data_IF_945265175005
#
_entry.id   IF_945265175005
#
_cell.length_a   1.000
_cell.length_b   1.000
_cell.length_c   1.000
_cell.angle_alpha   90.00
_cell.angle_beta   90.00
_cell.angle_gamma   90.00
#
_symmetry.space_group_name_H-M   'P 1'
#
loop_
_entity.id
_entity.type
_entity.pdbx_description
1 polymer ?
#
# COMPACT_ATOMS: atom_id res chain seq x y z
N UNK A 1 24.23 36.99 -29.02
CA UNK A 1 23.63 35.56 -28.76
C UNK A 1 22.09 35.73 -27.55
N UNK A 2 20.99 35.53 -29.11
CA UNK A 2 19.87 35.84 -28.51
C UNK A 2 18.79 34.40 -27.58
N UNK A 3 18.71 34.62 -26.38
CA UNK A 3 17.73 33.90 -25.93
C UNK A 3 16.20 33.59 -26.19
N UNK A 4 15.85 32.90 -26.93
CA UNK A 4 14.31 33.30 -27.33
C UNK A 4 13.52 32.21 -25.81
N UNK A 5 12.90 32.75 -25.02
CA UNK A 5 12.36 31.67 -24.43
C UNK A 5 10.86 31.70 -25.04
N UNK A 6 10.46 30.73 -25.60
CA UNK A 6 9.17 29.84 -26.29
C UNK A 6 8.75 29.76 -24.73
N UNK A 7 7.74 30.51 -24.78
CA UNK A 7 6.85 30.38 -23.33
C UNK A 7 5.09 29.75 -23.80
N UNK A 8 4.75 28.64 -24.11
CA UNK A 8 3.79 27.80 -24.62
C UNK A 8 2.44 28.28 -23.23
N UNK A 9 1.47 29.51 -23.53
CA UNK A 9 0.51 29.45 -22.66
C UNK A 9 -0.72 30.03 -23.65
N UNK A 10 -0.71 29.39 -24.54
CA UNK A 10 -2.29 28.93 -25.24
C UNK A 10 -3.22 28.75 -24.76
N UNK A 11 -4.22 29.50 -23.92
CA UNK A 11 -5.87 29.12 -23.29
C UNK A 11 -6.34 29.79 -22.12
N UNK A 12 -5.77 30.13 -21.06
CA UNK A 12 -6.41 30.74 -20.16
C UNK A 12 -6.38 32.48 -19.80
N UNK A 13 -5.91 33.21 -20.70
CA UNK A 13 -5.41 34.65 -21.04
C UNK A 13 -6.42 35.72 -21.47
N UNK A 14 -7.68 34.89 -22.42
CA UNK A 14 -8.70 36.20 -23.49
C UNK A 14 -9.69 36.28 -22.05
N UNK A 15 -9.93 35.53 -21.20
CA UNK A 15 -10.85 36.02 -20.36
C UNK A 15 -10.80 37.30 -19.24
N UNK A 16 -9.21 37.26 -18.85
CA UNK A 16 -8.81 38.04 -17.92
C UNK A 16 -8.23 39.69 -18.61
N UNK A 17 -7.64 39.23 -20.04
CA UNK A 17 -7.24 40.17 -20.46
C UNK A 17 -8.74 41.94 -20.85
N UNK A 18 -9.83 41.19 -21.46
CA UNK A 18 -11.12 42.10 -21.61
C UNK A 18 -11.31 42.63 -20.39
N UNK A 19 -11.62 42.14 -19.24
CA UNK A 19 -12.10 42.70 -17.68
C UNK A 19 -11.02 43.73 -17.56
N UNK A 20 -9.77 43.25 -17.53
CA UNK A 20 -8.76 44.01 -17.41
C UNK A 20 -8.79 45.39 -17.68
N UNK A 21 -8.96 45.24 -19.23
CA UNK A 21 -9.01 46.42 -20.00
C UNK A 21 -10.34 47.58 -19.77
N UNK A 22 -11.07 46.85 -19.89
CA UNK A 22 -11.95 47.78 -19.46
C UNK A 22 -12.10 48.19 -18.08
N UNK A 23 -11.63 47.72 -16.64
CA UNK A 23 -11.20 48.39 -15.69
C UNK A 23 -9.79 49.33 -15.92
N UNK A 24 -9.43 49.11 -16.75
CA UNK A 24 -7.94 49.74 -16.75
C UNK A 24 -8.53 51.56 -17.34
N UNK A 25 -9.49 51.16 -18.10
CA UNK A 25 -10.04 52.02 -18.77
C UNK A 25 -11.05 53.06 -18.13
N UNK A 26 -11.79 52.43 -17.37
CA UNK A 26 -12.29 53.05 -16.39
C UNK A 26 -11.38 54.09 -15.19
N UNK A 27 -10.47 53.36 -14.75
CA UNK A 27 -9.10 53.85 -13.90
C UNK A 27 -8.36 55.27 -14.90
N UNK A 28 -8.23 54.93 -15.78
CA UNK A 28 -7.36 56.17 -16.46
C UNK A 28 -8.68 57.15 -16.70
N UNK A 29 -9.70 57.08 -17.33
CA UNK A 29 -10.57 58.07 -16.77
C UNK A 29 -11.05 58.64 -15.73
N UNK A 30 -10.86 57.99 -15.01
CA UNK A 30 -10.93 58.55 -13.22
C UNK A 30 -10.17 59.67 -13.08
N UNK A 31 -8.41 59.21 -13.65
CA UNK A 31 -7.03 59.70 -13.13
C UNK A 31 -7.13 60.73 -14.27
N UNK A 32 -7.62 61.00 -15.44
CA UNK A 32 -7.82 62.01 -16.32
C UNK A 32 -8.71 62.99 -16.02
N UNK A 33 -10.04 62.76 -15.29
CA UNK A 33 -11.23 63.91 -14.23
C UNK A 33 -10.00 64.25 -13.23
N UNK A 34 -9.67 63.27 -12.44
CA UNK A 34 -9.30 64.00 -10.93
C UNK A 34 -7.53 64.83 -11.55
N UNK A 35 -6.87 64.98 -12.62
CA UNK A 35 -5.77 66.16 -13.03
C UNK A 35 -6.72 66.88 -13.73
N UNK A 36 -7.78 66.90 -14.15
CA UNK A 36 -8.71 68.12 -14.89
C UNK A 36 -9.04 68.62 -13.90
N UNK A 37 -9.61 68.08 -12.78
CA UNK A 37 -10.05 68.90 -11.14
C UNK A 37 -8.65 69.62 -10.67
N UNK A 38 -8.01 68.94 -10.61
CA UNK A 38 -6.33 69.75 -10.02
C UNK A 38 -6.22 71.09 -10.84
N UNK A 39 -6.15 70.84 -12.06
CA UNK A 39 -6.15 71.98 -13.13
C UNK A 39 -6.59 72.96 -12.86
N UNK A 40 -8.01 72.48 -12.73
CA UNK A 40 -9.07 73.57 -12.21
C UNK A 40 -8.89 74.33 -10.78
N UNK A 41 -8.39 73.81 -9.99
CA UNK A 41 -8.26 74.40 -8.60
C UNK A 41 -6.70 75.16 -8.83
N UNK A 42 -7.50 76.57 -8.47
CA UNK A 42 -6.27 77.69 -8.50
C UNK A 42 -6.88 78.59 -7.08
N UNK A 43 -6.08 78.28 -6.33
CA UNK A 43 -5.90 78.69 -4.64
C UNK A 43 -6.36 77.62 -3.84
N UNK A 44 -6.18 77.76 -2.20
CA UNK A 44 -6.39 77.38 -1.09
C UNK A 44 -7.59 76.90 -1.17
N UNK A 45 -8.46 75.34 -1.49
CA UNK A 45 -9.50 75.07 -0.95
C UNK A 45 -10.37 75.19 0.02
N UNK A 46 -11.00 75.59 0.73
CA UNK A 46 -11.68 75.66 1.93
C UNK A 46 -12.17 74.13 1.50
N UNK A 47 -11.75 73.38 2.97
CA UNK A 47 -11.91 71.94 3.22
C UNK A 47 -13.38 72.20 3.78
N UNK A 48 -14.67 72.16 2.91
CA UNK A 48 -16.03 71.90 3.43
C UNK A 48 -15.62 70.71 3.09
N UNK A 49 -16.10 69.98 3.96
CA UNK A 49 -16.16 68.34 4.44
C UNK A 49 -17.62 68.02 4.08
N UNK A 50 -18.12 67.75 2.98
CA UNK A 50 -19.34 67.44 2.56
C UNK A 50 -19.24 66.26 3.01
N UNK A 51 -19.98 65.11 4.40
CA UNK A 51 -19.97 63.60 4.70
C UNK A 51 -20.99 63.99 4.08
N UNK A 52 -20.75 63.42 2.46
CA UNK A 52 -21.66 62.62 1.74
C UNK A 52 -21.93 61.21 2.62
N UNK A 53 -22.84 60.70 2.70
CA UNK A 53 -23.05 59.51 3.29
C UNK A 53 -23.19 58.51 1.95
N UNK A 54 -22.24 58.22 1.69
CA UNK A 54 -22.49 57.65 0.22
C UNK A 54 -22.98 56.19 0.78
N UNK A 55 -24.52 56.00 0.89
CA UNK A 55 -25.68 54.90 1.10
C UNK A 55 -25.37 53.45 0.12
N UNK A 56 -24.24 52.59 0.52
CA UNK A 56 -24.05 51.24 -0.35
C UNK A 56 -24.73 50.03 -0.41
N UNK A 57 -26.41 50.48 0.42
CA UNK A 57 -27.27 49.61 0.59
C UNK A 57 -27.88 49.09 -0.23
N UNK A 58 -27.52 49.60 -1.15
CA UNK A 58 -28.08 48.53 -2.43
C UNK A 58 -27.24 48.54 -3.73
N UNK A 59 -26.01 47.81 -2.90
CA UNK A 59 -24.67 47.68 -3.99
C UNK A 59 -24.66 46.32 -3.69
N UNK A 60 -25.24 45.50 -4.76
CA UNK A 60 -25.90 43.97 -4.58
C UNK A 60 -24.44 43.68 -5.67
N UNK A 61 -23.11 42.91 -4.99
CA UNK A 61 -22.38 42.87 -5.65
C UNK A 61 -22.44 41.71 -7.01
N UNK A 62 -23.02 42.02 -8.51
CA UNK A 62 -23.01 41.39 -9.32
C UNK A 62 -22.33 40.10 -9.19
N UNK A 63 -22.68 39.00 -9.38
CA UNK A 63 -22.04 37.69 -9.45
C UNK A 63 -21.72 37.38 -10.67
N UNK A 64 -20.38 37.16 -10.75
CA UNK A 64 -19.73 37.13 -12.20
C UNK A 64 -20.14 35.36 -11.91
N UNK A 65 -20.91 35.05 -12.91
CA UNK A 65 -20.98 33.53 -12.93
C UNK A 65 -19.68 33.04 -13.95
N UNK A 66 -18.98 33.27 -14.47
CA UNK A 66 -17.56 32.84 -15.20
C UNK A 66 -16.14 32.64 -13.85
N UNK A 67 -16.26 33.34 -13.06
CA UNK A 67 -15.54 33.40 -11.81
C UNK A 67 -15.95 32.47 -11.00
N UNK A 68 -17.27 32.03 -10.62
CA UNK A 68 -18.18 30.88 -10.11
C UNK A 68 -17.39 29.18 -10.32
N UNK A 69 -17.67 29.30 -12.24
CA UNK A 69 -16.70 27.99 -12.47
C UNK A 69 -15.77 28.03 -12.51
N UNK A 70 -14.50 28.98 -12.69
CA UNK A 70 -13.59 28.92 -12.36
C UNK A 70 -13.01 28.44 -10.92
N UNK A 71 -13.34 28.71 -9.50
CA UNK A 71 -13.32 28.44 -8.80
C UNK A 71 -13.70 27.19 -8.28
N UNK A 72 -14.87 26.84 -8.71
CA UNK A 72 -15.41 25.34 -9.00
C UNK A 72 -14.05 24.63 -9.58
N UNK A 73 -13.91 24.97 -10.88
CA UNK A 73 -12.58 23.84 -11.91
C UNK A 73 -11.74 23.57 -10.49
N UNK A 74 -10.85 24.82 -10.23
CA UNK A 74 -10.16 25.14 -9.29
C UNK A 74 -10.10 24.00 -7.92
N UNK A 75 -11.06 24.11 -7.66
CA UNK A 75 -11.79 23.19 -6.37
C UNK A 75 -11.79 21.66 -6.41
N UNK A 76 -12.19 21.41 -7.60
CA UNK A 76 -12.47 20.27 -8.11
C UNK A 76 -11.06 19.35 -8.55
N UNK A 77 -10.30 20.43 -9.27
CA UNK A 77 -8.80 19.81 -9.36
C UNK A 77 -8.16 19.32 -8.21
N UNK A 78 -7.94 20.70 -7.11
CA UNK A 78 -7.18 20.67 -5.73
C UNK A 78 -8.40 18.87 -4.76
N UNK A 79 -9.17 19.01 -5.04
CA UNK A 79 -9.38 17.71 -4.33
C UNK A 79 -9.45 16.41 -5.00
N UNK A 80 -9.20 16.61 -6.89
CA UNK A 80 -8.77 15.40 -6.94
C UNK A 80 -7.28 15.14 -6.78
N UNK A 81 -6.53 15.87 -6.84
CA UNK A 81 -5.08 16.10 -6.38
C UNK A 81 -4.98 15.77 -4.91
N UNK A 82 -5.72 16.00 -4.28
CA UNK A 82 -5.86 15.51 -2.70
C UNK A 82 -6.09 14.04 -2.60
N UNK A 83 -7.14 14.03 -3.05
CA UNK A 83 -8.00 12.32 -3.03
C UNK A 83 -6.66 11.41 -3.86
N UNK A 84 -5.65 11.93 -5.06
CA UNK A 84 -4.73 10.88 -5.44
C UNK A 84 -3.44 10.80 -4.44
N UNK A 85 -3.09 11.64 -3.54
CA UNK A 85 -2.33 11.41 -2.35
C UNK A 85 -2.81 10.79 -0.91
N UNK A 86 -4.35 10.38 -1.03
CA UNK A 86 -4.63 9.92 0.16
C UNK A 86 -4.81 8.22 -0.40
N UNK A 87 -4.63 8.11 -1.18
CA UNK A 87 -5.05 7.17 -1.95
C UNK A 87 -3.68 6.36 -2.35
N UNK A 88 -2.37 6.78 -2.82
CA UNK A 88 -1.35 6.74 -2.81
C UNK A 88 -0.69 6.51 -1.37
N UNK A 89 -0.95 7.08 -0.12
CA UNK A 89 -0.74 7.05 1.26
C UNK A 89 -1.53 6.03 1.34
N UNK A 90 -2.43 5.72 1.50
CA UNK A 90 -3.55 4.22 1.88
C UNK A 90 -2.72 2.96 1.28
N UNK A 91 -2.63 3.22 -0.20
CA UNK A 91 -1.38 2.02 -0.48
C UNK A 91 -0.12 1.42 -0.57
N UNK A 92 0.39 2.93 -0.30
CA UNK A 92 1.79 2.38 0.58
C UNK A 92 1.68 1.76 2.00
N UNK A 93 1.08 2.43 2.63
CA UNK A 93 0.43 1.92 3.96
C UNK A 93 0.00 0.04 4.08
N UNK A 94 -1.11 0.42 3.12
CA UNK A 94 -1.80 -1.53 2.78
C UNK A 94 -0.51 -2.08 2.23
N UNK A 95 0.30 -2.01 1.77
CA UNK A 95 2.30 -2.26 1.11
C UNK A 95 2.47 -3.01 2.05
N UNK A 96 2.85 -1.77 3.62
CA UNK A 96 3.42 -2.17 4.58
C UNK A 96 3.02 -3.29 5.88
N UNK A 97 1.58 -3.16 5.60
CA UNK A 97 0.42 -3.75 6.16
C UNK A 97 0.88 -5.49 5.81
N UNK A 98 0.57 -5.13 4.70
CA UNK A 98 0.55 -6.55 3.30
C UNK A 98 1.85 -7.45 3.92
N UNK A 99 2.85 -6.62 3.44
CA UNK A 99 4.07 -7.11 4.05
C UNK A 99 4.70 -8.23 5.05
N UNK A 100 3.71 -7.13 6.71
CA UNK A 100 4.31 -7.66 7.72
C UNK A 100 3.10 -9.21 7.63
N UNK A 101 1.91 -8.89 7.23
CA UNK A 101 1.30 -10.40 7.23
C UNK A 101 2.32 -11.50 6.29
N UNK A 102 2.34 -11.00 5.32
CA UNK A 102 3.72 -11.98 4.37
C UNK A 102 4.60 -12.68 5.34
N UNK A 103 5.28 -11.64 5.39
CA UNK A 103 6.51 -12.31 6.75
C UNK A 103 5.96 -12.90 8.13
N UNK A 104 5.10 -12.89 8.60
CA UNK A 104 4.46 -13.91 9.36
C UNK A 104 4.45 -14.98 9.47
N UNK A 105 3.57 -15.42 7.66
CA UNK A 105 3.17 -16.44 7.53
C UNK A 105 4.55 -17.15 7.56
N UNK A 106 5.65 -16.41 6.54
CA UNK A 106 7.02 -17.05 6.15
C UNK A 106 7.31 -17.42 7.07
N UNK A 107 7.72 -17.09 8.52
CA UNK A 107 8.13 -16.78 9.97
C UNK A 107 7.35 -18.78 10.27
N UNK A 108 6.34 -18.72 10.82
CA UNK A 108 5.53 -19.62 10.86
C UNK A 108 5.81 -21.25 9.81
N UNK A 109 6.26 -20.79 8.87
CA UNK A 109 6.10 -22.07 7.60
C UNK A 109 7.82 -21.98 8.09
N UNK A 110 8.56 -21.24 8.35
CA UNK A 110 10.16 -21.97 8.92
C UNK A 110 9.78 -22.42 9.67
N UNK A 111 9.42 -21.95 10.73
CA UNK A 111 9.72 -22.57 12.31
C UNK A 111 8.56 -24.39 12.21
N UNK A 112 8.15 -24.46 11.17
CA UNK A 112 6.86 -25.72 10.85
C UNK A 112 8.31 -26.72 10.53
N UNK A 113 9.39 -26.03 9.29
CA UNK A 113 9.84 -26.93 8.72
C UNK A 113 11.10 -27.04 9.75
N UNK A 114 11.87 -26.37 10.24
CA UNK A 114 12.26 -26.53 11.26
C UNK A 114 12.12 -28.06 12.56
N UNK A 115 11.23 -27.52 13.08
CA UNK A 115 10.74 -28.74 14.07
C UNK A 115 10.33 -30.13 13.21
N UNK A 116 9.94 -30.22 11.86
CA UNK A 116 10.06 -30.45 11.17
C UNK A 116 11.01 -31.71 11.06
N UNK A 117 12.34 -31.10 10.32
CA UNK A 117 13.77 -31.42 10.39
C UNK A 117 14.42 -31.39 11.49
N UNK A 118 13.70 -31.52 12.73
CA UNK A 118 14.00 -31.89 14.28
C UNK A 118 13.52 -33.54 14.51
N UNK A 119 12.28 -33.29 13.96
CA UNK A 119 11.58 -34.56 14.28
C UNK A 119 12.04 -36.24 13.42
N UNK A 120 12.20 -35.19 12.13
CA UNK A 120 13.30 -36.39 11.38
C UNK A 120 14.36 -36.65 11.82
N UNK A 121 15.10 -35.92 12.12
CA UNK A 121 16.52 -36.22 13.24
C UNK A 121 16.49 -36.96 14.39
N UNK A 122 15.31 -36.98 14.75
CA UNK A 122 15.17 -37.61 16.30
C UNK A 122 14.92 -39.23 15.98
N UNK A 123 13.79 -39.16 14.82
CA UNK A 123 13.39 -40.29 14.47
C UNK A 123 14.44 -41.16 13.92
N UNK A 124 15.53 -40.70 12.93
CA UNK A 124 16.31 -41.13 12.19
C UNK A 124 17.48 -41.55 13.72
N UNK A 125 17.23 -40.78 14.62
CA UNK A 125 18.56 -41.41 15.49
C UNK A 125 17.70 -42.52 16.49
N UNK A 126 16.20 -42.59 17.17
CA UNK A 126 15.63 -43.80 17.35
C UNK A 126 15.57 -44.99 16.38
N UNK A 127 15.26 -45.11 15.22
CA UNK A 127 15.41 -46.12 14.08
C UNK A 127 17.04 -46.45 14.49
N UNK A 128 18.17 -45.62 14.67
CA UNK A 128 19.58 -46.28 14.66
C UNK A 128 19.43 -47.45 14.88
N UNK A 129 20.51 -48.36 13.88
CA UNK A 129 19.97 -49.70 14.65
C UNK A 129 21.57 -49.89 15.32
N UNK A 130 21.99 -49.04 15.92
CA UNK A 130 23.15 -49.14 16.94
C UNK A 130 22.91 -48.80 18.17
N UNK A 131 21.76 -48.48 18.02
CA UNK A 131 20.98 -47.78 19.61
C UNK A 131 20.04 -48.91 20.09
N UNK A 132 19.54 -49.83 19.02
CA UNK A 132 19.08 -50.55 19.51
C UNK A 132 19.34 -51.64 20.02
N UNK A 133 20.48 -52.12 18.75
CA UNK A 133 21.45 -53.25 19.70
C UNK A 133 21.96 -52.84 21.22
N UNK A 134 22.34 -51.96 21.28
CA UNK A 134 22.75 -51.34 22.72
C UNK A 134 21.63 -51.49 23.56
N UNK A 135 20.44 -51.23 23.02
CA UNK A 135 19.15 -51.79 24.34
C UNK A 135 19.17 -53.01 24.35
N UNK A 136 18.82 -53.30 23.08
CA UNK A 136 18.84 -54.84 23.13
C UNK A 136 19.50 -55.62 24.32
N UNK A 137 20.81 -55.40 23.93
CA UNK A 137 22.08 -55.95 24.65
C UNK A 137 21.54 -55.92 26.62
N UNK A 138 21.15 -54.19 26.98
CA UNK A 138 21.02 -54.42 28.20
C UNK A 138 19.53 -54.99 28.64
N UNK A 139 18.81 -54.91 27.61
CA UNK A 139 17.60 -55.66 27.89
C UNK A 139 18.11 -57.36 28.13
N UNK A 140 19.30 -57.81 28.16
CA UNK A 140 19.32 -58.99 28.00
C UNK A 140 18.79 -60.06 26.78
N UNK A 141 18.76 -59.44 25.72
CA UNK A 141 18.03 -59.39 24.36
C UNK A 141 19.58 -60.12 23.51
N UNK A 142 19.49 -61.30 23.00
CA UNK A 142 20.68 -61.68 22.30
C UNK A 142 20.03 -61.77 21.24
N UNK A 143 20.74 -61.62 19.37
CA UNK A 143 20.42 -62.17 18.15
C UNK A 143 20.17 -63.46 18.39
N UNK A 144 19.50 -63.75 17.99
CA UNK A 144 18.58 -65.93 18.11
C UNK A 144 19.87 -66.48 17.21
N UNK A 145 20.46 -67.32 17.62
CA UNK A 145 21.45 -68.48 17.45
C UNK A 145 21.13 -68.80 15.64
N UNK A 146 21.80 -69.44 14.43
CA UNK A 146 21.00 -70.01 13.37
C UNK A 146 19.77 -71.12 14.12
N UNK A 147 18.59 -71.58 14.35
CA UNK A 147 17.77 -72.16 14.42
C UNK A 147 17.06 -72.42 15.61
N UNK A 148 17.41 -71.03 16.33
CA UNK A 148 16.20 -70.71 17.62
C UNK A 148 14.92 -70.67 17.78
N UNK A 149 14.87 -69.77 16.07
CA UNK A 149 13.41 -69.34 16.31
C UNK A 149 12.63 -70.40 16.26
N UNK A 150 11.59 -70.73 16.92
CA UNK A 150 10.33 -71.45 16.77
C UNK A 150 9.37 -70.40 16.39
N UNK A 151 8.61 -70.80 15.38
CA UNK A 151 7.16 -70.26 15.24
C UNK A 151 5.91 -71.06 15.42
N UNK A 152 4.90 -69.92 16.21
CA UNK A 152 3.89 -71.16 17.25
C UNK A 152 3.31 -71.26 16.31
N UNK A 153 2.99 -71.22 15.33
CA UNK A 153 2.44 -71.61 13.94
C UNK A 153 2.61 -72.69 13.45
N UNK A 154 2.50 -73.93 13.76
CA UNK A 154 2.54 -74.91 12.54
C UNK A 154 2.15 -74.97 11.04
N UNK A 155 2.62 -73.99 10.51
CA UNK A 155 2.89 -73.93 8.89
C UNK A 155 3.99 -74.73 8.74
N UNK A 156 3.98 -76.08 9.08
CA UNK A 156 5.36 -76.96 9.04
C UNK A 156 5.53 -77.02 7.86
N UNK A 157 6.73 -77.27 7.34
CA UNK A 157 6.59 -78.53 6.51
C UNK A 157 6.56 -78.65 4.82
N UNK A 158 6.66 -77.71 4.52
CA UNK A 158 7.89 -78.72 3.19
C UNK A 158 9.44 -78.74 3.01
N UNK A 159 9.05 -80.16 2.40
CA UNK A 159 10.78 -80.48 2.40
C UNK A 159 11.29 -80.32 1.05
N UNK A 160 12.02 -79.27 1.41
CA UNK A 160 12.69 -78.12 0.36
C UNK A 160 13.72 -76.83 0.55
N UNK A 161 13.10 -76.23 1.41
CA UNK A 161 14.02 -75.30 1.67
C UNK A 161 13.96 -74.81 3.21
N UNK A 162 14.95 -74.45 3.81
CA UNK A 162 14.79 -73.60 5.24
C UNK A 162 15.15 -72.14 5.08
N UNK A 163 15.26 -71.85 3.98
CA UNK A 163 15.47 -70.57 4.04
C UNK A 163 14.65 -69.65 2.88
N UNK A 164 13.72 -70.51 2.65
CA UNK A 164 12.54 -69.74 1.86
C UNK A 164 12.43 -68.24 1.92
N UNK A 165 12.44 -67.05 1.67
CA UNK A 165 11.81 -65.64 1.97
C UNK A 165 10.40 -65.75 1.70
N UNK A 166 9.92 -65.19 3.52
CA UNK A 166 8.14 -64.93 3.59
C UNK A 166 8.66 -63.84 3.58
N UNK A 167 7.13 -62.88 2.29
CA UNK A 167 7.62 -61.70 2.67
C UNK A 167 6.82 -61.34 3.32
N UNK A 168 6.75 -60.19 3.83
CA UNK A 168 6.07 -59.36 5.58
C UNK A 168 5.56 -58.49 4.55
N UNK A 169 3.40 -59.30 4.27
CA UNK A 169 2.64 -57.73 3.81
C UNK A 169 2.17 -57.50 5.46
N UNK A 170 2.28 -55.86 5.53
CA UNK A 170 1.62 -55.09 6.10
C UNK A 170 0.31 -54.29 6.01
N UNK A 171 -0.63 -55.00 6.43
CA UNK A 171 -1.99 -54.31 5.88
C UNK A 171 -2.07 -53.40 7.10
N UNK A 172 -2.34 -52.00 7.11
CA UNK A 172 -1.87 -51.26 7.73
C UNK A 172 -3.69 -50.37 8.39
N UNK A 173 -4.09 -50.74 9.78
CA UNK A 173 -4.87 -50.61 10.33
C UNK A 173 -5.87 -49.12 9.76
N UNK A 174 -7.05 -49.68 9.36
CA UNK A 174 -7.89 -48.45 9.10
C UNK A 174 -8.76 -47.60 10.36
N UNK A 175 -7.89 -46.49 10.26
CA UNK A 175 -8.29 -45.65 11.62
C UNK A 175 -10.30 -45.48 10.74
N UNK A 176 -10.83 -45.32 11.71
CA UNK A 176 -12.64 -45.01 11.37
C UNK A 176 -12.67 -44.16 12.89
#
# INVERSE_FOLDING_TARGET
>A
MATQVITGQFGIEVGRRDQDRSTDRIRERNLSLLAAQQRARRGPTPEVLFAKKIDNSRLVKAADPQRAREMRSFAAAMALFLGLLLIYGWQHFSAIEYGYHIEAEKQQLRQLQEVNRGLQLTEAQLNSPARIDQLANSLGLQAPQPGQVVYPDGSTMLPGNPNAPVLAEATPPVIH
#
